data_IF_755413171134
#
_entry.id   IF_755413171134
#
_cell.length_a   1.000
_cell.length_b   1.000
_cell.length_c   1.000
_cell.angle_alpha   90.00
_cell.angle_beta   90.00
_cell.angle_gamma   90.00
#
_symmetry.space_group_name_H-M   'P 1'
#
loop_
_entity.id
_entity.type
_entity.pdbx_description
1 polymer ?
#
# COMPACT_ATOMS: atom_id res chain seq x y z
N UNK A 1 20.95 -7.65 4.01
CA UNK A 1 19.41 -7.21 4.17
C UNK A 1 19.02 -6.83 5.71
N UNK A 2 18.49 -5.92 5.58
CA UNK A 2 18.53 -5.52 7.08
C UNK A 2 16.77 -5.95 7.26
N UNK A 3 16.37 -6.19 8.56
CA UNK A 3 15.36 -6.75 8.61
C UNK A 3 14.06 -5.76 9.44
N UNK A 4 14.44 -4.21 10.00
CA UNK A 4 14.03 -3.04 9.96
C UNK A 4 13.48 -2.71 8.92
N UNK A 5 14.07 -2.82 7.31
CA UNK A 5 13.76 -2.60 6.04
C UNK A 5 12.36 -3.16 5.54
N UNK A 6 12.76 -4.93 5.89
CA UNK A 6 11.32 -5.46 5.50
C UNK A 6 10.09 -5.11 6.49
N UNK A 7 10.16 -4.76 7.85
CA UNK A 7 9.07 -4.48 8.78
C UNK A 7 8.78 -2.89 8.21
N UNK A 8 9.23 -1.83 8.00
CA UNK A 8 9.14 -0.82 7.18
C UNK A 8 8.21 -1.10 5.77
N UNK A 9 8.79 -1.86 5.21
CA UNK A 9 7.96 -2.43 4.16
C UNK A 9 6.26 -2.57 4.69
N UNK A 10 6.52 -3.89 5.22
CA UNK A 10 5.09 -4.41 5.84
C UNK A 10 4.24 -3.52 6.33
N UNK A 11 4.52 -2.34 7.29
CA UNK A 11 4.01 -1.20 7.99
C UNK A 11 3.14 -0.32 6.61
N UNK A 12 4.31 -0.02 5.85
CA UNK A 12 3.30 1.06 4.66
C UNK A 12 2.28 0.27 4.05
N UNK A 13 2.84 -1.06 3.60
CA UNK A 13 1.44 -2.21 3.13
C UNK A 13 0.18 -1.87 3.74
N UNK A 14 0.22 -2.27 5.09
CA UNK A 14 -0.78 -2.24 5.89
C UNK A 14 -1.78 -1.28 6.23
N UNK A 15 -0.54 0.30 6.35
CA UNK A 15 -1.06 1.92 6.25
C UNK A 15 -2.07 1.82 5.16
N UNK A 16 -1.18 1.50 4.08
CA UNK A 16 -2.14 1.72 2.67
C UNK A 16 -3.80 0.80 3.03
N UNK A 17 -3.05 -0.04 2.99
CA UNK A 17 -4.49 -0.92 3.10
C UNK A 17 -5.60 -0.28 4.02
N UNK A 18 -5.59 0.02 5.08
CA UNK A 18 -6.08 0.66 5.68
C UNK A 18 -7.18 1.81 5.45
N UNK A 19 -5.78 2.39 4.59
CA UNK A 19 -6.81 4.23 4.40
C UNK A 19 -7.45 3.95 2.76
N UNK A 20 -7.46 2.45 2.13
CA UNK A 20 -8.02 2.49 1.02
C UNK A 20 -9.55 1.55 1.44
N UNK A 21 -9.62 0.71 2.59
CA UNK A 21 -10.96 0.54 3.49
C UNK A 21 -11.16 2.11 4.23
N UNK A 22 -10.85 3.19 4.44
CA UNK A 22 -11.12 4.42 5.04
C UNK A 22 -12.48 4.60 3.69
N UNK A 23 -11.64 4.67 2.79
CA UNK A 23 -12.53 5.18 1.39
C UNK A 23 -13.57 4.55 0.97
N UNK A 24 -14.75 4.63 1.19
CA UNK A 24 -15.84 4.23 0.91
C UNK A 24 -16.95 5.11 -0.14
N UNK A 25 -16.35 6.08 -0.26
CA UNK A 25 -17.12 6.88 -1.22
C UNK A 25 -17.18 6.49 -2.75
N UNK A 26 -17.54 6.65 -3.72
CA UNK A 26 -17.68 6.55 -5.03
C UNK A 26 -17.08 7.44 -6.06
N UNK A 27 -16.88 8.67 -5.33
CA UNK A 27 -16.42 9.64 -6.28
C UNK A 27 -15.24 9.38 -7.32
N UNK A 28 -14.83 10.00 -7.93
CA UNK A 28 -13.56 9.77 -9.23
C UNK A 28 -12.30 10.00 -8.19
N UNK A 29 -12.21 10.83 -7.31
CA UNK A 29 -11.19 11.32 -6.41
C UNK A 29 -10.82 9.76 -5.65
N UNK A 30 -11.88 9.79 -5.18
CA UNK A 30 -11.61 8.28 -4.32
C UNK A 30 -11.29 7.70 -5.22
N UNK A 31 -11.66 6.71 -6.55
CA UNK A 31 -11.16 5.86 -7.08
C UNK A 31 -10.06 6.35 -7.23
N UNK A 32 -9.45 7.08 -8.08
CA UNK A 32 -8.42 7.54 -8.12
C UNK A 32 -7.11 7.49 -6.96
N UNK A 33 -7.63 7.59 -6.27
CA UNK A 33 -7.06 7.34 -4.56
C UNK A 33 -6.74 5.94 -4.23
N UNK A 34 -7.63 5.48 -4.49
CA UNK A 34 -7.51 3.96 -4.62
C UNK A 34 -6.46 3.10 -5.09
N UNK A 35 -6.83 2.95 -6.28
CA UNK A 35 -6.02 2.83 -7.87
C UNK A 35 -4.73 3.24 -6.76
N UNK A 36 -4.29 4.67 -7.23
CA UNK A 36 -3.07 4.90 -6.25
C UNK A 36 -2.35 4.16 -5.58
N UNK A 37 -3.00 3.95 -4.09
CA UNK A 37 -2.10 3.13 -3.25
C UNK A 37 -2.53 2.09 -3.22
N UNK A 38 -3.41 1.50 -4.42
CA UNK A 38 -3.33 -0.01 -4.90
C UNK A 38 -2.01 -0.37 -5.23
N UNK A 39 -1.39 0.64 -6.44
CA UNK A 39 -0.32 0.40 -7.66
C UNK A 39 1.20 0.62 -6.45
N UNK A 40 1.24 1.82 -5.27
CA UNK A 40 2.15 1.46 -4.44
C UNK A 40 2.17 0.31 -4.10
N UNK A 41 0.97 -0.29 -3.15
CA UNK A 41 1.26 -1.96 -2.43
C UNK A 41 1.60 -2.71 -3.46
N UNK A 42 1.41 -2.70 -4.76
CA UNK A 42 1.98 -3.62 -5.63
C UNK A 42 3.72 -3.75 -5.53
N UNK A 43 3.45 -2.46 -5.68
CA UNK A 43 5.29 -2.63 -5.73
C UNK A 43 6.22 -2.54 -4.80
N UNK A 44 5.35 -2.34 -3.33
CA UNK A 44 5.64 -2.55 -2.30
C UNK A 44 5.89 -4.11 -1.65
N UNK A 45 4.98 -5.09 -2.21
CA UNK A 45 4.94 -6.27 -2.61
C UNK A 45 5.87 -7.18 -3.15
N UNK A 46 6.34 -6.40 -4.07
CA UNK A 46 7.22 -6.91 -4.79
C UNK A 46 8.57 -6.74 -4.09
N UNK A 47 8.93 -5.78 -3.24
CA UNK A 47 10.38 -5.19 -3.04
C UNK A 47 10.47 -6.48 -1.89
N UNK A 48 9.30 -6.42 -1.50
CA UNK A 48 9.19 -7.71 0.02
C UNK A 48 9.36 -9.06 -0.79
N UNK A 49 8.98 -9.22 -1.82
CA UNK A 49 9.71 -10.63 -2.38
C UNK A 49 10.92 -11.22 -2.70
N UNK A 50 11.67 -9.91 -2.78
CA UNK A 50 13.10 -9.75 -3.15
C UNK A 50 13.60 -10.10 -1.53
N UNK A 51 13.33 -9.88 -0.46
CA UNK A 51 13.75 -10.16 0.83
C UNK A 51 14.23 -11.83 1.04
#
# INVERSE_FOLDING_TARGET
KSPLLKSYIENKIEKNEKVIEFIIDNTEHAIERKNELNKKNQQLQKLLKNF
#
